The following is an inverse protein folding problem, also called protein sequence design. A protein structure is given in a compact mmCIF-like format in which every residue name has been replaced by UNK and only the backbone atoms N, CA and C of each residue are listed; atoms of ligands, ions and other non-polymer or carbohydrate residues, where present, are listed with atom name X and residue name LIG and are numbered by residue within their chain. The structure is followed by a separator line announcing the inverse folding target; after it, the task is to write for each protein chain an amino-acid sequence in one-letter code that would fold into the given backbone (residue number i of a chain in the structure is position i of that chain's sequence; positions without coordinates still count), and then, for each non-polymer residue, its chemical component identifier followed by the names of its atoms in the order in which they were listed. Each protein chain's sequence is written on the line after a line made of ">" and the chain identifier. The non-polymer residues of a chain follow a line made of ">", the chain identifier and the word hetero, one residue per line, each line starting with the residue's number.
data_IF_093025796377
#
_entry.id   IF_093025796377
#
_cell.length_a   1.000
_cell.length_b   1.000
_cell.length_c   1.000
_cell.angle_alpha   90.00
_cell.angle_beta   90.00
_cell.angle_gamma   90.00
#
_symmetry.space_group_name_H-M   'P 1'
#
loop_
_entity.id
_entity.type
_entity.pdbx_description
1 polymer ?
#
# COMPACT_ATOMS: atom_id res chain seq x y z
N UNK A 1 -31.54 -10.06 -8.95
CA UNK A 1 -32.10 -10.70 -10.31
C UNK A 1 -31.88 -10.42 -11.52
N UNK A 2 -31.87 -10.94 -12.26
CA UNK A 2 -31.47 -11.05 -13.88
C UNK A 2 -31.99 -10.19 -14.43
N UNK A 3 -34.28 -9.55 -13.89
CA UNK A 3 -34.66 -8.79 -14.28
C UNK A 3 -34.50 -7.40 -14.15
N UNK A 4 -33.78 -7.30 -12.37
CA UNK A 4 -34.11 -6.10 -11.81
C UNK A 4 -32.49 -5.27 -12.04
N UNK A 5 -31.45 -5.91 -12.73
CA UNK A 5 -30.04 -5.56 -13.34
C UNK A 5 -30.18 -5.12 -15.24
N UNK A 6 -31.22 -5.83 -15.81
CA UNK A 6 -31.55 -5.58 -16.71
C UNK A 6 -32.43 -4.30 -17.45
N UNK A 7 -33.53 -3.89 -15.99
CA UNK A 7 -34.32 -2.71 -15.79
C UNK A 7 -33.39 -1.56 -15.75
N UNK A 8 -32.30 -1.39 -14.36
CA UNK A 8 -31.09 -0.94 -14.26
C UNK A 8 -30.58 -0.33 -15.18
N UNK A 9 -30.08 -1.30 -16.19
CA UNK A 9 -28.74 -0.87 -16.81
C UNK A 9 -29.28 -1.14 -18.18
N UNK A 10 -30.61 -0.96 -18.60
CA UNK A 10 -31.60 -0.47 -19.97
C UNK A 10 -30.97 -1.69 -21.25
N UNK A 11 -31.04 -2.97 -20.53
CA UNK A 11 -30.37 -3.46 -21.28
C UNK A 11 -31.05 -4.97 -21.62
N UNK A 12 -31.30 -5.87 -22.50
CA UNK A 12 -32.04 -6.92 -22.77
C UNK A 12 -32.45 -7.73 -21.95
N UNK A 13 -32.44 -8.47 -21.42
CA UNK A 13 -32.38 -9.34 -20.68
C UNK A 13 -31.41 -10.94 -21.42
N UNK A 14 -31.35 -11.15 -22.93
CA UNK A 14 -31.11 -11.89 -23.38
C UNK A 14 -29.55 -11.08 -24.11
N UNK A 15 -29.31 -10.29 -23.66
CA UNK A 15 -27.81 -9.70 -24.36
C UNK A 15 -27.02 -9.92 -22.71
N UNK A 16 -27.62 -10.00 -21.41
CA UNK A 16 -27.03 -10.47 -20.05
C UNK A 16 -26.69 -11.91 -20.03
N UNK A 17 -27.77 -12.86 -20.35
CA UNK A 17 -27.11 -14.17 -20.98
C UNK A 17 -26.22 -14.28 -22.03
N UNK A 18 -26.21 -13.63 -22.59
CA UNK A 18 -25.16 -13.53 -23.70
C UNK A 18 -23.99 -13.63 -23.19
N UNK A 19 -23.49 -12.41 -22.03
CA UNK A 19 -22.04 -11.92 -21.13
C UNK A 19 -22.02 -13.15 -20.22
N UNK A 20 -22.82 -13.85 -19.48
CA UNK A 20 -22.62 -14.60 -19.42
C UNK A 20 -22.42 -16.13 -19.80
N UNK A 21 -22.78 -16.75 -21.24
CA UNK A 21 -22.44 -17.35 -21.82
C UNK A 21 -21.06 -17.10 -22.65
N UNK A 22 -20.80 -16.47 -22.71
CA UNK A 22 -19.05 -15.57 -23.08
C UNK A 22 -18.16 -15.54 -21.85
N UNK A 23 -18.82 -16.65 -20.69
CA UNK A 23 -17.93 -16.12 -19.36
C UNK A 23 -17.42 -14.39 -18.58
N UNK A 24 -18.03 -13.78 -19.47
CA UNK A 24 -17.72 -12.50 -19.13
C UNK A 24 -18.72 -11.62 -17.64
N UNK A 25 -19.47 -12.88 -17.27
CA UNK A 25 -19.91 -12.87 -16.20
C UNK A 25 -20.54 -13.51 -14.88
N UNK A 26 -20.21 -13.68 -14.53
CA UNK A 26 -20.00 -15.14 -13.41
C UNK A 26 -21.45 -14.93 -11.95
N UNK A 27 -22.44 -14.57 -12.26
CA UNK A 27 -23.21 -15.05 -10.96
C UNK A 27 -23.48 -15.56 -10.15
N UNK A 28 -23.31 -15.09 -8.87
CA UNK A 28 -23.50 -16.65 -7.98
C UNK A 28 -25.16 -17.30 -7.97
N UNK A 29 -25.09 -18.22 -7.88
CA UNK A 29 -26.51 -18.73 -7.90
C UNK A 29 -27.05 -19.15 -6.18
N UNK A 30 -28.33 -18.70 -5.85
CA UNK A 30 -29.08 -18.66 -5.02
C UNK A 30 -29.49 -20.30 -4.72
N UNK A 31 -30.10 -20.93 -3.29
CA UNK A 31 -30.22 -22.34 -3.09
C UNK A 31 -31.86 -22.48 -3.96
N UNK A 32 -32.45 -21.42 -4.30
CA UNK A 32 -33.52 -21.34 -5.13
C UNK A 32 -33.41 -21.42 -6.79
N UNK A 33 -32.15 -21.46 -7.10
CA UNK A 33 -31.62 -21.50 -8.56
C UNK A 33 -31.90 -20.26 -9.57
N UNK A 34 -32.08 -19.35 -8.35
CA UNK A 34 -32.33 -17.81 -9.02
C UNK A 34 -30.74 -17.18 -9.20
N UNK A 35 -30.33 -16.37 -9.87
CA UNK A 35 -28.90 -15.47 -9.93
C UNK A 35 -29.42 -14.34 -9.83
N UNK A 36 -28.24 -14.16 -8.67
CA UNK A 36 -27.57 -12.91 -7.82
C UNK A 36 -26.87 -12.40 -8.29
N UNK A 37 -26.86 -11.11 -8.76
CA UNK A 37 -25.58 -10.53 -9.21
C UNK A 37 -24.77 -9.35 -7.84
N UNK A 38 -23.37 -9.43 -8.04
CA UNK A 38 -22.64 -9.18 -6.45
C UNK A 38 -22.78 -7.55 -7.12
N UNK A 39 -22.01 -6.85 -6.02
CA UNK A 39 -21.68 -5.54 -6.25
C UNK A 39 -20.54 -5.82 -7.91
N UNK A 40 -19.84 -6.68 -7.70
CA UNK A 40 -18.38 -6.49 -8.11
C UNK A 40 -19.07 -7.35 -9.41
N UNK A 41 -20.09 -8.08 -9.91
CA UNK A 41 -20.87 -8.80 -11.00
C UNK A 41 -21.07 -7.07 -11.86
N UNK A 42 -22.07 -6.46 -10.90
CA UNK A 42 -22.69 -5.04 -10.91
C UNK A 42 -21.68 -3.99 -11.91
N UNK A 43 -20.13 -3.90 -11.27
CA UNK A 43 -19.36 -3.34 -11.84
C UNK A 43 -18.15 -3.65 -12.85
N UNK A 44 -18.13 -5.08 -13.19
CA UNK A 44 -17.67 -5.59 -13.93
C UNK A 44 -19.11 -5.24 -15.41
N UNK A 45 -20.25 -5.76 -15.09
CA UNK A 45 -20.98 -5.53 -16.15
C UNK A 45 -21.05 -3.96 -16.99
N UNK A 46 -20.90 -3.16 -15.77
CA UNK A 46 -20.73 -1.31 -16.16
C UNK A 46 -19.36 -1.56 -17.07
N UNK A 47 -18.38 -2.13 -17.21
CA UNK A 47 -17.16 -1.45 -17.99
C UNK A 47 -17.32 -2.27 -19.15
N UNK A 48 -17.79 -4.01 -19.10
CA UNK A 48 -18.29 -4.46 -20.22
C UNK A 48 -19.28 -3.68 -21.70
N UNK A 49 -20.05 -2.70 -20.50
CA UNK A 49 -21.24 -1.71 -21.26
C UNK A 49 -20.32 -0.75 -21.77
N UNK A 50 -19.60 -0.24 -21.27
CA UNK A 50 -18.61 0.67 -21.45
C UNK A 50 -17.99 0.61 -22.71
N UNK A 51 -17.31 -0.65 -22.49
CA UNK A 51 -16.19 -1.03 -23.92
C UNK A 51 -17.40 -1.36 -25.31
N UNK A 52 -18.11 -2.04 -25.10
CA UNK A 52 -19.23 -2.01 -26.14
C UNK A 52 -20.29 -1.33 -26.94
N UNK A 53 -20.70 -0.40 -25.40
CA UNK A 53 -21.42 0.90 -26.03
C UNK A 53 -20.36 1.91 -26.33
N UNK A 54 -19.62 2.38 -26.02
CA UNK A 54 -18.98 3.58 -26.25
C UNK A 54 -17.63 3.70 -26.92
N UNK A 55 -17.05 2.48 -26.98
CA UNK A 55 -15.82 2.37 -27.57
C UNK A 55 -15.90 1.22 -28.90
N UNK A 56 -17.19 0.70 -28.94
CA UNK A 56 -17.22 -0.22 -30.11
C UNK A 56 -16.52 -1.69 -29.72
N UNK A 57 -16.34 -1.55 -28.97
CA UNK A 57 -15.25 -3.44 -28.37
C UNK A 57 -16.01 -4.28 -29.23
N UNK A 58 -15.24 -5.34 -29.82
CA UNK A 58 -16.42 -6.62 -29.81
C UNK A 58 -16.48 -7.65 -28.38
N UNK A 59 -17.16 -9.02 -28.12
CA UNK A 59 -17.31 -9.40 -27.00
C UNK A 59 -15.65 -10.22 -26.71
N UNK A 60 -15.10 -10.84 -27.98
CA UNK A 60 -13.47 -11.34 -27.53
C UNK A 60 -12.80 -10.32 -27.03
N UNK A 61 -12.41 -9.01 -27.70
CA UNK A 61 -11.49 -7.87 -27.21
C UNK A 61 -11.75 -7.46 -25.80
N UNK A 62 -13.01 -7.22 -25.31
CA UNK A 62 -13.85 -7.47 -23.81
C UNK A 62 -13.18 -8.26 -22.93
N UNK A 63 -13.24 -9.69 -23.14
CA UNK A 63 -12.69 -10.79 -22.38
C UNK A 63 -11.14 -10.36 -22.48
N UNK A 64 -10.61 -9.83 -23.72
CA UNK A 64 -9.31 -9.85 -23.44
C UNK A 64 -9.05 -8.73 -22.63
N UNK A 65 -9.51 -7.41 -22.88
CA UNK A 65 -9.06 -6.48 -21.77
C UNK A 65 -9.54 -6.76 -20.04
N UNK A 66 -10.29 -7.52 -19.81
CA UNK A 66 -11.14 -7.86 -18.30
C UNK A 66 -9.54 -8.92 -17.90
N UNK A 67 -9.20 -10.25 -18.89
CA UNK A 67 -8.03 -10.44 -18.08
C UNK A 67 -6.87 -9.83 -18.40
N UNK A 68 -6.87 -9.04 -19.15
CA UNK A 68 -5.76 -7.66 -18.92
C UNK A 68 -5.80 -7.00 -17.19
N UNK A 69 -6.71 -6.46 -17.34
CA UNK A 69 -6.83 -5.82 -16.07
C UNK A 69 -6.88 -6.57 -15.26
N UNK A 70 -7.33 -7.77 -15.08
CA UNK A 70 -7.47 -8.54 -13.40
C UNK A 70 -5.33 -8.75 -13.42
N UNK A 71 -4.77 -9.54 -14.33
CA UNK A 71 -3.51 -9.93 -14.82
C UNK A 71 -2.23 -8.32 -14.22
N UNK A 72 -3.05 -7.14 -14.39
CA UNK A 72 -1.94 -5.95 -13.65
C UNK A 72 -2.60 -5.90 -12.50
N UNK A 73 -3.90 -5.99 -11.83
CA UNK A 73 -4.28 -5.69 -10.43
C UNK A 73 -3.59 -6.51 -9.69
N UNK A 74 -3.04 -8.34 -10.42
CA UNK A 74 -2.48 -8.88 -9.70
C UNK A 74 -1.35 -8.81 -9.51
N UNK A 75 -0.71 -8.20 -10.76
CA UNK A 75 0.95 -7.97 -10.28
C UNK A 75 1.23 -6.84 -9.56
N UNK A 76 0.02 -6.07 -9.71
CA UNK A 76 0.18 -4.41 -8.45
C UNK A 76 -0.14 -4.75 -7.23
N UNK A 77 -0.48 -6.05 -6.91
CA UNK A 77 -0.55 -6.67 -5.79
C UNK A 77 0.82 -6.82 -4.93
N UNK A 78 0.99 -7.97 -5.72
CA UNK A 78 2.44 -8.55 -5.81
C UNK A 78 3.67 -7.45 -5.87
N UNK A 79 3.72 -6.73 -6.56
CA UNK A 79 4.95 -5.43 -6.75
C UNK A 79 4.92 -4.49 -4.89
N UNK A 80 3.36 -4.76 -4.79
CA UNK A 80 3.22 -3.96 -3.08
C UNK A 80 3.85 -4.70 -2.10
N UNK A 81 3.56 -6.02 -2.20
CA UNK A 81 3.79 -7.26 -1.43
C UNK A 81 5.32 -7.41 -1.38
N UNK A 82 5.80 -7.45 -2.45
CA UNK A 82 7.53 -7.20 -2.40
C UNK A 82 8.37 -5.68 -2.04
N UNK A 83 7.71 -4.38 -1.83
CA UNK A 83 8.04 -3.53 -1.80
C UNK A 83 7.68 -3.46 -0.21
N UNK A 84 6.51 -4.23 0.33
CA UNK A 84 6.23 -4.00 1.71
C UNK A 84 7.47 -4.94 2.52
N UNK A 85 8.14 -5.95 2.22
CA UNK A 85 9.19 -6.80 2.36
C UNK A 85 10.30 -6.17 2.31
N UNK A 86 10.72 -5.22 1.31
CA UNK A 86 11.94 -4.90 1.07
C UNK A 86 12.07 -3.56 2.54
N UNK A 87 10.93 -3.06 2.44
CA UNK A 87 10.99 -1.92 3.22
C UNK A 87 11.26 -2.37 4.84
N UNK A 88 10.86 -3.68 5.42
CA UNK A 88 10.58 -4.46 6.70
C UNK A 88 11.98 -4.81 6.79
N UNK A 89 12.76 -5.37 5.84
CA UNK A 89 14.37 -6.10 5.46
C UNK A 89 15.48 -4.47 5.62
N UNK A 90 15.16 -3.66 4.72
CA UNK A 90 15.78 -2.67 5.11
C UNK A 90 15.96 -1.51 6.16
N UNK A 91 14.44 -1.71 7.17
CA UNK A 91 14.45 -1.26 8.42
C UNK A 91 15.25 -2.18 9.54
N UNK A 92 14.88 -3.38 9.30
CA UNK A 92 16.34 -3.96 10.09
C UNK A 92 17.24 -3.80 9.77
N UNK A 93 17.58 -3.59 8.80
CA UNK A 93 19.08 -3.23 8.83
C UNK A 93 19.46 -1.58 8.46
N UNK A 94 18.72 -0.95 8.91
CA UNK A 94 19.07 0.18 9.51
C UNK A 94 19.17 0.57 11.00
N UNK A 95 18.50 -0.81 11.66
CA UNK A 95 18.66 -0.66 13.53
C UNK A 95 19.95 -1.35 13.52
N UNK A 96 21.07 -0.76 13.23
CA UNK A 96 22.04 -1.17 14.37
C UNK A 96 22.89 0.24 14.38
N UNK A 97 22.63 0.87 16.02
CA UNK A 97 23.62 1.85 16.56
C UNK A 97 23.17 2.69 17.45
N UNK A 98 22.08 1.45 18.54
CA UNK A 98 21.30 2.57 19.39
C UNK A 98 21.71 1.55 20.77
N UNK A 99 22.77 0.57 20.79
CA UNK A 99 23.65 0.32 21.93
C UNK A 99 24.97 0.47 22.29
N UNK A 100 25.34 1.66 22.56
CA UNK A 100 27.03 1.77 22.52
C UNK A 100 27.81 3.03 23.04
N UNK A 101 26.67 3.84 24.03
CA UNK A 101 27.04 5.20 24.27
C UNK A 101 26.82 5.40 25.54
N UNK A 102 26.95 3.96 26.83
CA UNK A 102 26.79 4.26 28.02
C UNK A 102 28.22 4.03 28.52
N UNK A 103 29.26 3.96 28.00
CA UNK A 103 30.35 4.08 28.50
C UNK A 103 31.69 4.72 27.69
N UNK A 104 31.04 6.17 27.66
CA UNK A 104 32.52 7.12 27.58
C UNK A 104 32.71 7.80 29.10
N UNK A 105 33.17 7.30 29.45
CA UNK A 105 33.84 7.77 30.99
C UNK A 105 35.37 8.27 30.84
N UNK A 106 34.83 9.77 30.23
CA UNK A 106 36.34 10.86 30.26
C UNK A 106 36.23 11.52 31.08
N UNK A 107 36.85 11.30 32.26
CA UNK A 107 37.11 12.11 33.80
C UNK A 107 37.93 12.85 33.47
N UNK A 108 37.48 14.40 32.74
CA UNK A 108 38.46 15.53 32.95
C UNK A 108 38.25 16.17 34.32
N UNK A 109 39.30 16.15 34.49
CA UNK A 109 39.79 16.36 36.14
C UNK A 109 40.16 17.94 35.92
N UNK A 110 39.17 18.28 36.89
CA UNK A 110 38.96 20.11 37.27
C UNK A 110 40.17 20.62 37.42
N UNK A 111 40.60 21.17 36.42
CA UNK A 111 41.79 22.17 37.14
C UNK A 111 41.13 23.19 37.94
N UNK A 112 41.54 23.04 38.94
CA UNK A 112 41.81 24.45 39.78
C UNK A 112 42.36 25.65 39.60
N UNK A 113 41.77 26.47 39.06
CA UNK A 113 42.53 27.85 38.84
C UNK A 113 43.37 28.31 40.36
N UNK A 114 44.89 27.76 39.96
CA UNK A 114 45.77 28.37 40.57
C UNK A 114 45.45 29.61 40.67
N UNK A 115 44.95 30.46 41.38
CA UNK A 115 45.24 31.62 42.35
C UNK A 115 46.66 32.35 42.49
N UNK A 116 47.55 32.85 41.73
CA UNK A 116 48.85 33.49 41.59
C UNK A 116 48.84 34.28 43.40
N UNK A 117 49.40 33.92 44.45
CA UNK A 117 49.74 34.61 45.56
C UNK A 117 50.21 36.04 45.02
N UNK A 118 50.28 37.54 45.80
CA UNK A 118 50.45 38.48 46.17
C UNK A 118 51.80 38.20 46.22
N UNK A 119 52.68 38.94 45.89
CA UNK A 119 54.46 39.64 46.07
C UNK A 119 54.42 40.21 47.98
N UNK A 120 55.27 38.77 48.11
CA UNK A 120 56.05 39.44 49.71
C UNK A 120 56.90 40.72 49.65
N UNK A 121 55.90 41.66 50.05
CA UNK A 121 56.90 42.69 51.07
C UNK A 121 57.86 42.47 52.15
N UNK A 122 59.05 42.21 51.91
CA UNK A 122 59.91 42.13 52.87
C UNK A 122 59.69 43.06 54.09
N UNK A 123 59.66 42.59 55.24
CA UNK A 123 59.82 43.36 56.97
C UNK A 123 60.43 42.34 57.74
N UNK A 124 62.32 42.80 57.89
CA UNK A 124 62.41 42.34 59.18
C UNK A 124 62.90 43.27 59.82
N UNK A 125 62.19 43.88 60.73
CA UNK A 125 63.35 44.22 61.96
C UNK A 125 63.77 43.93 62.48
N UNK A 126 65.21 44.13 63.01
CA UNK A 126 65.33 45.54 63.91
C UNK A 126 65.74 44.19 65.50
N UNK A 127 67.14 44.83 65.62
CA UNK A 127 67.61 44.62 66.94
C UNK A 127 67.97 43.23 66.98
#
# INVERSE_FOLDING_TARGET
>A
MISAVAEKYEIHPQTLRMYEREGLLKPSRSEGNTRLYTDEDLQRLEVILELTRELGVNLAGVEIILNMREKMAAMQEQIEQFVAELNVELGRKARPAESGERHALMRVARVESVETPPPVVGRRRKA
#
